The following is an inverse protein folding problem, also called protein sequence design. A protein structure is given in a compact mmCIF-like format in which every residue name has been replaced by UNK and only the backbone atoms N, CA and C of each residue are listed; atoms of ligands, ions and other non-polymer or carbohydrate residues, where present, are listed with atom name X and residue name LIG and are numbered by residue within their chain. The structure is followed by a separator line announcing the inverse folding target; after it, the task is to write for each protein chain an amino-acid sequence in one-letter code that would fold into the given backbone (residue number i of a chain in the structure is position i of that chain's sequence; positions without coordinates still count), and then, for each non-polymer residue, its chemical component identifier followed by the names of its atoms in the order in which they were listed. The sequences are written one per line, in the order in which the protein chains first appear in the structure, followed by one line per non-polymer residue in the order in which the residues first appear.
data_IF_775026277393
#
_entry.id   IF_775026277393
#
_cell.length_a   1.000
_cell.length_b   1.000
_cell.length_c   1.000
_cell.angle_alpha   90.00
_cell.angle_beta   90.00
_cell.angle_gamma   90.00
#
_symmetry.space_group_name_H-M   'P 1'
#
loop_
_entity.id
_entity.type
_entity.pdbx_description
1 polymer ?
#
# COMPACT_ATOMS: atom_id res chain seq x y z
N UNK A 1 -16.94 -7.81 -8.14
CA UNK A 1 -16.08 -6.44 -7.71
C UNK A 1 -15.86 -7.29 -6.50
N UNK A 2 -14.75 -8.36 -6.51
CA UNK A 2 -14.11 -8.66 -6.13
C UNK A 2 -12.83 -7.83 -5.43
N UNK A 3 -14.00 -7.46 -3.89
CA UNK A 3 -13.16 -7.28 -2.51
C UNK A 3 -11.56 -7.50 -2.61
N UNK A 4 -10.51 -7.26 -2.50
CA UNK A 4 -9.56 -7.90 -2.13
C UNK A 4 -9.41 -8.48 -0.42
N UNK A 5 -8.99 -9.61 -0.46
CA UNK A 5 -9.54 -10.42 0.87
C UNK A 5 -8.46 -9.62 1.69
N UNK A 6 -8.85 -8.91 2.24
CA UNK A 6 -8.36 -7.97 3.38
C UNK A 6 -6.84 -9.21 4.79
N UNK A 7 -5.92 -9.79 4.91
CA UNK A 7 -5.38 -10.43 5.38
C UNK A 7 -4.95 -9.61 6.84
N UNK A 8 -4.20 -9.79 7.74
CA UNK A 8 -4.25 -9.21 9.09
C UNK A 8 -2.82 -8.40 9.00
N UNK A 9 -2.03 -8.87 7.83
CA UNK A 9 -0.69 -8.35 7.68
C UNK A 9 -0.78 -6.76 7.10
N UNK A 10 -2.43 -6.91 6.23
CA UNK A 10 -2.54 -5.34 5.72
C UNK A 10 -3.14 -4.98 6.51
N UNK A 11 -4.16 -4.84 7.50
CA UNK A 11 -4.52 -4.16 8.83
C UNK A 11 -3.20 -3.61 9.50
N UNK A 12 -1.73 -4.33 9.54
CA UNK A 12 -0.87 -3.84 10.54
C UNK A 12 0.06 -2.83 9.51
N UNK A 13 0.14 -3.50 8.12
CA UNK A 13 0.47 -2.46 7.08
C UNK A 13 -0.44 -0.80 7.33
N UNK A 14 -1.18 -0.90 7.38
CA UNK A 14 -2.27 -0.01 7.32
C UNK A 14 -2.40 1.17 8.51
N UNK A 15 -2.26 0.33 9.48
CA UNK A 15 -1.94 0.89 10.87
C UNK A 15 -0.97 1.73 11.07
N UNK A 16 0.08 0.86 10.55
CA UNK A 16 1.39 1.93 10.25
C UNK A 16 1.86 2.96 9.50
N UNK A 17 0.95 2.60 8.21
CA UNK A 17 0.88 3.82 7.02
C UNK A 17 0.37 4.72 7.83
N UNK A 18 -0.81 4.61 8.61
CA UNK A 18 -1.57 5.96 9.02
C UNK A 18 -1.24 6.45 9.98
N UNK A 19 0.38 6.07 10.43
CA UNK A 19 1.09 6.51 12.07
C UNK A 19 -0.43 6.75 12.99
N UNK A 20 -1.05 5.40 13.14
CA UNK A 20 -1.55 5.70 14.63
C UNK A 20 -0.61 5.40 15.54
N UNK A 21 -1.09 6.32 16.55
CA UNK A 21 -0.62 6.76 17.91
C UNK A 21 -1.06 5.42 19.08
N UNK A 22 -2.21 4.32 18.28
CA UNK A 22 -3.01 3.55 19.42
C UNK A 22 -2.15 2.36 19.62
N UNK A 23 -1.66 1.62 20.22
CA UNK A 23 -0.63 0.15 19.73
C UNK A 23 -1.33 -0.38 19.18
N UNK A 24 -1.31 -1.79 18.38
CA UNK A 24 -1.77 -1.79 17.54
C UNK A 24 -3.21 -2.73 18.29
N UNK A 25 -1.95 -3.91 18.99
CA UNK A 25 -3.05 -4.79 19.96
C UNK A 25 -3.75 -4.12 21.10
N UNK A 26 -3.54 -2.63 21.49
CA UNK A 26 -4.77 -2.18 22.12
C UNK A 26 -5.53 -1.31 21.45
N UNK A 27 -5.92 -1.72 20.24
CA UNK A 27 -7.00 -0.59 19.39
C UNK A 27 -8.57 -1.12 19.62
N UNK A 28 -9.04 -0.48 20.05
CA UNK A 28 -10.43 -0.42 20.04
C UNK A 28 -11.42 -1.04 19.04
N UNK A 29 -12.14 -1.88 18.84
CA UNK A 29 -12.89 -2.71 18.37
C UNK A 29 -13.56 -1.74 16.79
N UNK A 30 -13.74 -0.31 17.29
CA UNK A 30 -14.25 0.69 16.72
C UNK A 30 -13.27 0.82 15.17
N UNK A 31 -11.86 1.00 16.04
CA UNK A 31 -10.60 2.21 15.46
C UNK A 31 -10.47 0.62 14.80
N UNK A 32 -10.43 -0.72 14.51
CA UNK A 32 -9.74 -1.94 13.97
C UNK A 32 -10.53 -1.95 12.72
N UNK A 33 -11.79 -2.17 12.99
CA UNK A 33 -12.90 -1.47 11.82
C UNK A 33 -12.94 -0.99 11.11
N UNK A 34 -12.66 0.48 11.08
CA UNK A 34 -11.81 1.64 10.25
C UNK A 34 -10.87 1.27 9.66
N UNK A 35 -9.63 1.02 10.81
CA UNK A 35 -8.11 0.22 9.74
C UNK A 35 -8.57 -0.47 8.68
N UNK A 36 -9.39 -1.49 8.70
CA UNK A 36 -9.47 -2.91 7.92
C UNK A 36 -10.01 -2.05 6.71
N UNK A 37 -11.25 -0.82 7.01
CA UNK A 37 -11.88 -0.49 5.73
C UNK A 37 -10.54 0.42 4.71
N UNK A 38 -10.10 0.99 5.74
CA UNK A 38 -8.48 1.83 5.40
C UNK A 38 -7.96 0.72 4.52
N UNK A 39 -7.69 -0.27 4.85
CA UNK A 39 -6.80 -1.37 4.29
C UNK A 39 -7.43 -2.11 2.66
N UNK A 40 -8.76 -1.90 2.93
CA UNK A 40 -8.92 -2.14 1.25
C UNK A 40 -9.05 -0.84 0.31
N UNK A 41 -9.22 0.29 0.91
CA UNK A 41 -9.47 1.45 -0.35
C UNK A 41 -7.84 1.50 -0.31
N UNK A 42 -7.11 1.28 0.58
CA UNK A 42 -5.67 1.08 0.04
C UNK A 42 -4.97 0.00 -0.48
N UNK A 43 -5.49 -0.89 -0.59
CA UNK A 43 -5.41 -1.88 -1.87
C UNK A 43 -4.28 -2.09 -2.64
N UNK A 44 -5.42 -0.77 -4.14
CA UNK A 44 -4.38 -0.66 -5.04
C UNK A 44 -3.09 -0.20 -5.09
N UNK A 45 -3.06 0.95 -3.84
CA UNK A 45 -1.45 1.16 -3.11
C UNK A 45 -0.79 0.33 -3.06
N UNK A 46 -1.20 -0.48 -2.66
CA UNK A 46 -0.35 -1.84 -2.13
C UNK A 46 0.24 -2.39 -3.26
N UNK A 47 -0.40 -2.61 -4.35
CA UNK A 47 0.11 -2.83 -5.23
C UNK A 47 1.16 -2.93 -6.04
N UNK A 48 0.91 -1.78 -6.01
CA UNK A 48 2.09 -0.54 -6.75
C UNK A 48 3.31 -0.81 -6.28
N UNK A 49 3.25 -0.80 -4.72
CA UNK A 49 4.54 -1.20 -4.40
C UNK A 49 4.99 -2.64 -4.28
N UNK A 50 4.10 -3.54 -4.34
CA UNK A 50 4.19 -4.89 -4.17
C UNK A 50 5.18 -4.85 -5.78
N UNK A 51 4.74 -4.22 -6.90
CA UNK A 51 5.62 -4.54 -7.92
C UNK A 51 5.80 -2.98 -8.74
N UNK A 52 7.12 -2.80 -8.40
CA UNK A 52 8.06 -1.64 -8.99
C UNK A 52 7.87 -1.98 -10.45
N UNK A 53 7.07 -0.43 -10.99
CA UNK A 53 7.59 -0.01 -12.21
C UNK A 53 8.45 -0.79 -12.62
N UNK A 54 8.73 -1.84 -13.41
CA UNK A 54 9.69 -2.44 -14.30
C UNK A 54 10.20 -1.26 -14.99
N UNK A 55 11.20 -0.50 -14.25
CA UNK A 55 12.00 0.94 -15.43
C UNK A 55 12.71 0.21 -15.87
N UNK A 56 12.46 0.23 -17.18
CA UNK A 56 13.00 -0.59 -18.63
C UNK A 56 13.91 0.73 -18.44
N UNK A 57 15.55 0.21 -18.23
CA UNK A 57 16.64 1.15 -18.29
C UNK A 57 17.27 1.08 -20.06
N UNK A 58 16.53 0.69 -20.67
CA UNK A 58 16.58 0.89 -22.31
C UNK A 58 15.89 2.08 -23.12
N UNK A 59 15.19 2.44 -22.55
CA UNK A 59 14.60 3.98 -22.84
C UNK A 59 15.65 5.06 -22.22
N UNK A 60 16.04 5.18 -21.29
CA UNK A 60 17.43 6.26 -21.06
C UNK A 60 18.64 6.61 -21.98
N UNK A 61 18.88 5.31 -22.80
CA UNK A 61 19.65 5.06 -23.45
C UNK A 61 19.78 5.83 -25.11
N UNK A 62 18.52 6.15 -25.08
CA UNK A 62 18.12 6.47 -26.72
C UNK A 62 18.02 8.32 -26.62
N UNK A 63 18.71 8.80 -26.23
CA UNK A 63 18.09 10.22 -25.74
C UNK A 63 19.23 11.39 -25.67
N UNK A 64 20.10 11.14 -26.22
CA UNK A 64 21.67 12.19 -26.43
C UNK A 64 22.78 11.84 -27.44
N UNK A 65 21.85 12.08 -28.29
CA UNK A 65 23.09 12.32 -29.68
C UNK A 65 22.02 13.48 -30.81
N UNK A 66 21.90 14.12 -30.63
CA UNK A 66 22.06 15.18 -32.06
C UNK A 66 21.44 16.52 -31.35
N UNK A 67 22.39 17.35 -30.80
CA UNK A 67 22.31 18.74 -31.89
C UNK A 67 23.33 19.39 -30.96
#
# INVERSE_FOLDING_TARGET
MDRPDITEADVRWTHRFLRLVTPYDAMPPALRRAVVLAAGALAPLRQRRSNPPTIDFKRRAAGDLDD
#
